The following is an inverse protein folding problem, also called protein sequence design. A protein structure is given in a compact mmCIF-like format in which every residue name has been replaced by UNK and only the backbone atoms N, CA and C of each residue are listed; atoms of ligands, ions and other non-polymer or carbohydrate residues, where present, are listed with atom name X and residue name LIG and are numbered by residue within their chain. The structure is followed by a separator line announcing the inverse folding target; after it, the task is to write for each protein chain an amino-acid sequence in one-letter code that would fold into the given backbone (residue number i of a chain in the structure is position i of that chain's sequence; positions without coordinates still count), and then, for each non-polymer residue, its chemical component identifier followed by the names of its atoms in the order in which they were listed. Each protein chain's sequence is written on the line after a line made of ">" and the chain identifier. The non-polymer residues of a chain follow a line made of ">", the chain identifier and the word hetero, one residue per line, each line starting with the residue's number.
data_IF_681558768411
#
_entry.id   IF_681558768411
#
_cell.length_a   1.000
_cell.length_b   1.000
_cell.length_c   1.000
_cell.angle_alpha   90.00
_cell.angle_beta   90.00
_cell.angle_gamma   90.00
#
_symmetry.space_group_name_H-M   'P 1'
#
loop_
_entity.id
_entity.type
_entity.pdbx_description
1 polymer ?
#
# COMPACT_ATOMS: atom_id res chain seq x y z
N UNK A 1 31.98 0.42 -39.52
CA UNK A 1 32.80 0.07 -37.77
C UNK A 1 31.71 0.67 -36.62
N UNK A 2 31.06 0.30 -36.15
CA UNK A 2 30.27 0.68 -34.85
C UNK A 2 31.30 0.48 -33.77
N UNK A 3 31.91 1.25 -33.40
CA UNK A 3 32.22 1.38 -31.76
C UNK A 3 31.28 0.43 -30.58
N UNK A 4 31.38 -0.75 -30.57
CA UNK A 4 30.56 -1.59 -29.53
C UNK A 4 31.31 -0.63 -28.22
N UNK A 5 30.97 0.12 -27.75
CA UNK A 5 30.92 0.73 -26.60
C UNK A 5 30.83 -0.49 -25.48
N UNK A 6 32.02 -1.18 -24.99
CA UNK A 6 31.70 -2.42 -24.07
C UNK A 6 31.60 -1.37 -22.88
N UNK A 7 30.14 -2.22 -22.42
CA UNK A 7 29.47 -1.81 -21.15
C UNK A 7 30.76 -2.65 -20.25
N UNK A 8 31.59 -1.78 -19.88
CA UNK A 8 32.68 -2.18 -18.57
C UNK A 8 31.66 -2.35 -17.40
N UNK A 9 31.63 -3.68 -17.27
CA UNK A 9 31.15 -3.97 -15.88
C UNK A 9 30.82 -2.99 -14.95
N UNK A 10 29.10 -2.84 -14.57
CA UNK A 10 28.87 -1.36 -13.47
C UNK A 10 30.18 -2.48 -11.67
N UNK A 11 29.79 -3.42 -11.58
CA UNK A 11 30.94 -3.88 -10.32
C UNK A 11 32.59 -3.99 -11.05
N UNK A 12 33.18 -3.76 -11.92
CA UNK A 12 34.50 -3.01 -12.51
C UNK A 12 34.68 -2.38 -11.85
N UNK A 13 33.70 -1.62 -12.13
CA UNK A 13 33.98 0.18 -11.51
C UNK A 13 33.72 0.22 -9.90
N UNK A 14 33.33 -0.76 -9.07
CA UNK A 14 33.15 -0.35 -7.84
C UNK A 14 31.25 -0.04 -7.52
N UNK A 15 30.53 -0.33 -8.47
CA UNK A 15 28.81 0.15 -8.25
C UNK A 15 28.54 -1.26 -7.84
N UNK A 16 27.20 -0.96 -7.07
CA UNK A 16 26.02 -1.47 -6.36
C UNK A 16 25.27 -1.17 -6.31
N UNK A 17 24.30 -1.82 -6.20
CA UNK A 17 22.78 -1.44 -6.30
C UNK A 17 22.16 -0.43 -5.06
N UNK A 18 23.19 -0.25 -3.98
CA UNK A 18 22.69 0.25 -2.24
C UNK A 18 24.19 0.83 -2.02
N UNK A 19 25.24 1.18 -2.29
CA UNK A 19 26.27 1.98 -2.13
C UNK A 19 25.88 3.57 -1.66
N UNK A 20 26.25 3.95 -1.03
CA UNK A 20 26.46 5.42 -0.62
C UNK A 20 27.39 6.44 -1.61
N UNK A 21 26.66 6.86 -2.05
CA UNK A 21 27.07 8.05 -3.04
C UNK A 21 27.39 9.31 -2.75
N UNK A 22 28.68 10.00 -2.78
CA UNK A 22 28.19 11.26 -2.46
C UNK A 22 27.73 12.21 -2.93
N UNK A 23 27.29 13.26 -2.52
CA UNK A 23 26.40 14.17 -2.99
C UNK A 23 25.72 14.08 -4.41
N UNK A 24 24.57 13.38 -5.26
CA UNK A 24 23.92 13.83 -6.02
C UNK A 24 22.99 13.54 -5.82
N UNK A 25 22.16 15.05 -6.64
CA UNK A 25 20.59 15.36 -6.64
C UNK A 25 19.91 14.65 -7.22
N UNK A 26 20.36 13.18 -8.39
CA UNK A 26 19.65 12.34 -8.33
C UNK A 26 19.54 10.84 -7.31
N UNK A 27 20.70 10.94 -6.27
CA UNK A 27 20.64 10.04 -5.74
C UNK A 27 19.38 9.79 -4.67
N UNK A 28 18.11 8.88 -4.71
CA UNK A 28 17.37 8.90 -4.21
C UNK A 28 17.93 8.28 -2.90
N UNK A 29 18.40 9.14 -1.98
CA UNK A 29 18.50 8.21 0.04
C UNK A 29 16.63 7.82 0.43
N UNK A 30 16.22 6.57 -0.20
CA UNK A 30 15.09 5.74 0.60
C UNK A 30 15.70 5.54 2.04
N UNK A 31 15.99 6.79 2.80
CA UNK A 31 15.71 6.65 4.28
C UNK A 31 14.47 5.63 4.18
N UNK A 32 14.36 4.75 4.91
CA UNK A 32 13.01 3.85 4.81
C UNK A 32 12.15 4.72 5.39
N UNK A 33 10.82 4.88 5.15
CA UNK A 33 10.04 6.06 5.81
C UNK A 33 9.18 4.75 7.09
N UNK A 34 9.95 5.59 8.21
CA UNK A 34 9.26 5.24 9.63
C UNK A 34 8.35 5.88 9.34
N UNK A 35 7.30 5.87 9.20
CA UNK A 35 6.15 4.32 10.09
C UNK A 35 5.27 4.01 8.26
N UNK A 36 4.67 2.79 8.74
CA UNK A 36 3.84 2.61 7.85
C UNK A 36 2.76 2.99 6.96
N UNK A 37 2.46 4.50 8.13
CA UNK A 37 1.97 5.81 6.82
C UNK A 37 2.80 5.69 5.60
N UNK A 38 3.86 5.90 5.67
CA UNK A 38 4.65 7.01 4.33
C UNK A 38 4.66 6.06 3.59
N UNK A 39 4.85 4.25 4.12
CA UNK A 39 5.47 3.29 3.45
C UNK A 39 4.15 2.94 2.73
N UNK A 40 3.22 3.06 3.00
CA UNK A 40 1.50 2.40 2.02
C UNK A 40 1.75 3.68 0.90
N UNK A 41 1.88 4.79 0.78
CA UNK A 41 2.06 5.77 0.15
C UNK A 41 2.89 5.69 -1.38
N UNK A 42 3.83 4.87 -1.02
CA UNK A 42 4.81 4.38 -2.24
C UNK A 42 4.28 3.62 -2.89
N UNK A 43 3.29 2.83 -2.38
CA UNK A 43 3.10 1.44 -3.23
C UNK A 43 1.60 2.32 -4.45
N UNK A 44 0.96 3.17 -3.27
CA UNK A 44 0.09 4.07 -4.24
C UNK A 44 0.50 4.62 -5.00
N UNK A 45 1.72 5.12 -5.02
CA UNK A 45 2.26 6.15 -6.23
C UNK A 45 2.88 5.60 -6.96
N UNK A 46 3.49 4.85 -6.61
CA UNK A 46 4.15 3.76 -7.33
C UNK A 46 3.25 3.19 -8.81
N UNK A 47 1.78 2.55 -7.77
CA UNK A 47 0.83 1.94 -9.24
C UNK A 47 0.23 3.37 -9.81
N UNK A 48 -0.17 4.35 -9.37
CA UNK A 48 -0.43 5.64 -9.92
C UNK A 48 0.42 5.77 -11.11
N UNK A 49 1.37 6.08 -11.03
CA UNK A 49 2.20 6.70 -12.05
C UNK A 49 2.56 5.33 -13.37
N UNK A 50 2.26 4.52 -13.13
CA UNK A 50 2.54 3.26 -13.69
C UNK A 50 1.03 2.90 -14.56
N UNK A 51 0.06 3.58 -13.94
CA UNK A 51 -1.84 3.11 -14.60
C UNK A 51 -1.62 4.30 -15.48
N UNK A 52 -1.36 5.79 -14.84
CA UNK A 52 -1.75 6.81 -15.81
C UNK A 52 -0.56 6.93 -16.51
N UNK A 53 0.63 6.53 -17.21
CA UNK A 53 1.42 6.04 -18.22
C UNK A 53 0.42 5.41 -19.25
N UNK A 54 0.04 3.92 -18.84
CA UNK A 54 -0.09 3.20 -19.28
C UNK A 54 -1.56 4.13 -20.09
N UNK A 55 -2.37 4.37 -19.32
CA UNK A 55 -3.91 5.40 -19.89
C UNK A 55 -3.43 6.02 -20.97
N UNK A 56 -2.05 6.80 -21.10
CA UNK A 56 -1.56 7.97 -21.81
C UNK A 56 -1.09 6.82 -23.18
N UNK A 57 -1.36 5.50 -23.09
CA UNK A 57 -0.39 4.83 -24.10
C UNK A 57 1.23 5.10 -24.44
N UNK A 58 1.73 5.03 -23.25
CA UNK A 58 2.85 5.32 -22.69
C UNK A 58 3.59 3.52 -22.53
N UNK A 59 4.00 2.60 -22.43
CA UNK A 59 4.45 1.16 -21.56
C UNK A 59 3.94 0.37 -22.28
N UNK A 60 4.18 -0.85 -21.71
CA UNK A 60 3.50 -2.20 -22.00
C UNK A 60 2.51 -2.84 -21.02
N UNK A 61 1.38 -2.45 -21.71
CA UNK A 61 0.55 -3.28 -20.55
C UNK A 61 0.35 -4.37 -19.97
N UNK A 62 0.71 -5.29 -20.90
CA UNK A 62 0.83 -6.72 -20.37
C UNK A 62 2.46 -7.37 -19.10
N UNK A 63 3.05 -6.25 -19.51
CA UNK A 63 4.31 -6.15 -18.34
C UNK A 63 4.07 -5.10 -17.15
N UNK A 64 3.90 -3.85 -17.48
CA UNK A 64 3.73 -3.00 -16.39
C UNK A 64 2.22 -2.94 -15.46
N UNK A 65 1.12 -3.72 -16.42
CA UNK A 65 -0.02 -3.16 -15.65
C UNK A 65 -0.18 -4.87 -14.64
N UNK A 66 0.21 -5.56 -14.48
CA UNK A 66 0.65 -6.48 -13.71
C UNK A 66 1.17 -5.91 -12.49
N UNK A 67 2.74 -4.63 -12.53
CA UNK A 67 3.22 -4.53 -11.24
C UNK A 67 2.60 -3.69 -10.93
N UNK A 68 1.28 -2.67 -11.52
CA UNK A 68 0.49 -1.83 -11.09
C UNK A 68 -0.47 -2.28 -9.71
N UNK A 69 -1.23 -3.13 -10.32
CA UNK A 69 -2.27 -3.86 -9.75
C UNK A 69 -1.89 -4.69 -8.60
N UNK A 70 -0.56 -5.41 -8.48
CA UNK A 70 0.44 -5.64 -7.93
C UNK A 70 0.63 -4.76 -6.14
N UNK A 71 0.88 -3.25 -6.88
CA UNK A 71 1.42 -2.40 -6.38
C UNK A 71 0.55 -1.83 -5.55
N UNK A 72 -0.86 -1.37 -6.30
CA UNK A 72 -2.15 -0.75 -5.41
C UNK A 72 -2.62 -1.79 -4.60
N UNK A 73 -2.39 -3.36 -5.01
CA UNK A 73 -3.22 -4.25 -3.87
C UNK A 73 -2.28 -4.66 -2.42
N UNK A 74 -0.84 -4.06 -2.56
CA UNK A 74 -0.45 -4.05 -1.12
C UNK A 74 -0.42 -2.33 -0.60
N UNK A 75 -0.50 -1.57 -1.37
CA UNK A 75 -1.07 -0.55 -0.86
C UNK A 75 -2.33 -0.69 0.15
N UNK A 76 -3.84 -1.73 -0.26
CA UNK A 76 -4.79 -1.70 0.11
C UNK A 76 -4.59 -2.95 1.79
N UNK A 77 -3.84 -3.35 1.58
CA UNK A 77 -3.23 -4.70 2.57
C UNK A 77 -2.27 -3.39 3.67
N UNK A 78 -1.87 -2.37 3.66
CA UNK A 78 -0.94 -1.81 4.03
C UNK A 78 -2.05 -0.89 5.08
N UNK A 79 -3.00 0.24 4.47
CA UNK A 79 -3.92 0.71 4.47
C UNK A 79 -4.92 0.01 5.67
N UNK A 80 -5.22 -1.10 5.22
CA UNK A 80 -6.56 -1.67 6.09
C UNK A 80 -5.77 -1.86 7.50
N UNK A 81 -4.30 -2.83 7.43
CA UNK A 81 -3.71 -2.87 8.80
C UNK A 81 -3.24 -1.25 9.28
N UNK A 82 -2.81 -0.20 8.61
CA UNK A 82 -2.57 1.22 9.28
C UNK A 82 -4.33 1.52 9.95
N UNK A 83 -5.59 1.40 9.64
CA UNK A 83 -6.73 1.49 10.48
C UNK A 83 -7.21 0.33 11.19
N UNK A 84 -6.82 -0.93 11.11
CA UNK A 84 -7.29 -1.90 11.97
C UNK A 84 -6.27 -1.67 12.92
N UNK A 85 -4.91 -1.33 13.50
CA UNK A 85 -3.98 -0.89 14.03
C UNK A 85 -4.28 0.31 15.19
N UNK A 86 -4.80 1.07 14.44
CA UNK A 86 -5.02 2.60 14.86
C UNK A 86 -6.55 2.35 15.96
N UNK A 87 -7.44 1.71 15.31
CA UNK A 87 -8.23 1.17 15.99
C UNK A 87 -8.30 0.52 17.59
N UNK A 88 -7.58 -0.37 17.32
CA UNK A 88 -7.22 -0.75 18.70
C UNK A 88 -6.24 -0.17 19.15
N UNK A 89 -5.66 0.87 18.93
CA UNK A 89 -4.31 1.83 20.15
C UNK A 89 -5.52 2.65 20.22
N UNK A 90 -6.56 2.80 19.90
CA UNK A 90 -7.59 4.24 20.47
C UNK A 90 -8.29 3.38 21.51
N UNK A 91 -8.57 1.84 21.45
CA UNK A 91 -9.28 0.98 22.75
C UNK A 91 -8.42 1.14 23.77
N UNK A 92 -7.00 0.45 23.69
CA UNK A 92 -6.36 0.20 24.75
C UNK A 92 -5.15 1.09 25.05
N UNK A 93 -4.48 2.31 24.27
CA UNK A 93 -3.79 2.88 24.73
C UNK A 93 -3.07 2.35 25.51
N UNK A 94 -2.24 1.39 25.03
CA UNK A 94 -1.47 0.72 25.64
C UNK A 94 -0.20 0.57 24.38
N UNK A 95 1.52 0.74 25.08
CA UNK A 95 2.49 0.62 24.01
C UNK A 95 2.64 -0.96 23.99
N UNK A 96 2.61 -1.67 25.22
CA UNK A 96 3.07 -2.96 24.73
C UNK A 96 2.06 -3.93 23.93
N UNK A 97 0.84 -3.73 24.18
CA UNK A 97 -0.22 -3.95 23.81
C UNK A 97 0.07 -3.86 21.95
N UNK A 98 -0.03 -2.46 21.79
CA UNK A 98 0.38 -1.84 20.06
C UNK A 98 1.43 -2.52 19.56
N UNK A 99 2.57 -2.91 20.14
CA UNK A 99 3.63 -3.85 19.65
C UNK A 99 3.04 -5.68 18.98
N UNK A 100 2.42 -5.72 20.00
CA UNK A 100 1.95 -7.52 19.53
C UNK A 100 0.34 -6.78 18.63
N UNK A 101 -0.17 -6.04 18.53
CA UNK A 101 -1.16 -6.20 17.88
C UNK A 101 -0.43 -5.92 16.29
N UNK A 102 0.81 -5.24 16.31
CA UNK A 102 1.42 -4.50 14.65
C UNK A 102 2.24 -5.94 14.39
N UNK A 103 2.57 -7.05 15.42
CA UNK A 103 2.86 -8.47 15.12
C UNK A 103 1.97 -9.25 14.40
N UNK A 104 0.58 -9.48 14.99
CA UNK A 104 -0.10 -10.05 15.09
C UNK A 104 -1.24 -9.75 13.65
N UNK A 105 -1.04 -8.00 13.46
CA UNK A 105 -2.19 -7.94 11.92
C UNK A 105 -0.75 -7.53 11.09
N UNK A 106 0.49 -7.75 11.47
CA UNK A 106 1.89 -7.72 10.21
C UNK A 106 1.62 -9.35 9.38
N UNK A 107 1.22 -10.29 10.31
CA UNK A 107 0.77 -11.52 9.82
C UNK A 107 -0.12 -11.92 8.58
N UNK A 108 -0.91 -10.95 8.42
CA UNK A 108 -2.57 -10.83 7.78
C UNK A 108 -2.36 -10.26 6.41
N UNK A 109 -2.10 -11.29 5.27
CA UNK A 109 -2.60 -10.65 3.80
C UNK A 109 -3.63 -10.59 3.21
N UNK A 110 -4.18 -11.97 4.25
CA UNK A 110 -5.52 -11.97 3.45
C UNK A 110 -6.68 -10.15 3.97
N UNK A 111 -7.22 -9.58 2.34
CA UNK A 111 -7.55 -8.76 2.24
C UNK A 111 -8.88 -8.63 3.26
N UNK A 112 -9.91 -9.23 2.97
CA UNK A 112 -11.37 -9.45 3.31
C UNK A 112 -10.96 -10.37 5.00
N UNK A 113 -9.96 -10.21 5.57
CA UNK A 113 -10.26 -10.63 6.83
C UNK A 113 -9.37 -9.36 7.24
N UNK A 114 -8.52 -8.34 6.93
CA UNK A 114 -8.05 -7.13 7.40
C UNK A 114 -9.89 -6.87 7.18
N UNK A 115 -10.73 -6.10 6.34
CA UNK A 115 -11.58 -5.54 6.45
C UNK A 115 -12.60 -5.94 7.14
N UNK A 116 -12.38 -7.15 7.45
CA UNK A 116 -13.55 -7.73 8.75
C UNK A 116 -12.77 -6.81 10.34
N UNK A 117 -11.49 -6.72 10.35
CA UNK A 117 -11.16 -6.75 11.08
C UNK A 117 -11.09 -4.80 11.69
N UNK A 118 -11.43 -4.55 10.59
CA UNK A 118 -11.51 -2.63 10.13
C UNK A 118 -13.06 -2.39 10.21
N UNK A 119 -13.79 -3.66 10.03
CA UNK A 119 -15.49 -3.04 10.14
C UNK A 119 -15.63 -3.89 12.19
N UNK A 120 -14.84 -4.55 13.24
CA UNK A 120 -14.39 -4.67 14.19
C UNK A 120 -13.93 -3.57 15.19
N UNK A 121 -12.64 -3.16 14.75
CA UNK A 121 -11.85 -2.80 15.89
C UNK A 121 -11.34 -0.82 15.06
N UNK A 122 -11.86 -0.55 14.02
CA UNK A 122 -11.59 0.83 13.77
C UNK A 122 -13.07 1.28 13.36
N UNK A 123 -14.22 0.71 13.36
CA UNK A 123 -15.65 1.06 12.30
C UNK A 123 -16.17 1.78 14.02
N UNK A 124 -16.27 1.31 15.30
CA UNK A 124 -16.68 2.07 16.10
C UNK A 124 -15.80 3.25 16.86
N UNK A 125 -15.09 3.43 16.66
CA UNK A 125 -14.91 4.34 16.93
C UNK A 125 -14.69 5.83 16.11
N UNK A 126 -15.44 5.53 14.77
CA UNK A 126 -15.84 6.54 13.80
C UNK A 126 -17.37 6.75 13.71
N UNK A 127 -17.61 8.01 13.60
CA UNK A 127 -18.81 8.33 14.37
C UNK A 127 -19.84 8.00 13.16
N UNK A 128 -21.08 7.61 13.19
CA UNK A 128 -22.43 7.27 12.72
C UNK A 128 -22.35 8.27 10.76
N UNK A 129 -22.20 9.32 11.12
CA UNK A 129 -22.43 10.07 9.92
C UNK A 129 -21.12 10.35 9.30
N UNK A 130 -19.99 10.09 9.85
CA UNK A 130 -18.77 10.29 8.85
C UNK A 130 -18.44 8.50 8.56
N UNK A 131 -19.00 7.57 9.04
CA UNK A 131 -19.41 6.31 8.49
C UNK A 131 -19.93 6.11 7.26
N UNK A 132 -21.20 6.40 7.46
CA UNK A 132 -22.25 6.98 6.50
C UNK A 132 -21.59 7.54 5.26
N UNK A 133 -20.70 8.72 5.19
CA UNK A 133 -19.87 9.29 4.56
C UNK A 133 -19.65 8.70 3.51
N UNK A 134 -18.78 7.45 3.46
CA UNK A 134 -18.14 6.33 3.13
C UNK A 134 -19.28 6.22 1.83
N UNK A 135 -18.26 5.23 0.66
CA UNK A 135 -19.04 4.76 -0.25
C UNK A 135 -18.40 3.38 0.33
N UNK A 136 -18.96 2.82 1.42
CA UNK A 136 -18.92 1.27 1.79
C UNK A 136 -18.86 -0.17 0.49
N UNK A 137 -20.16 0.16 0.29
CA UNK A 137 -20.10 -0.86 -0.96
C UNK A 137 -19.35 -1.19 -2.29
N UNK A 138 -18.32 0.28 -2.45
CA UNK A 138 -17.92 0.21 -3.69
C UNK A 138 -16.47 -0.59 -3.11
N UNK A 139 -16.35 0.04 -1.67
CA UNK A 139 -14.70 -0.52 -1.27
C UNK A 139 -15.02 -1.98 -0.78
N UNK A 140 -15.79 -2.48 -0.26
CA UNK A 140 -16.15 -3.73 -0.11
C UNK A 140 -16.37 -4.76 -1.32
N UNK A 141 -16.83 -4.44 -2.76
CA UNK A 141 -16.73 -4.97 -3.59
C UNK A 141 -14.75 -4.53 -4.26
N UNK A 142 -14.18 -3.74 -4.39
CA UNK A 142 -13.08 -3.69 -4.41
C UNK A 142 -11.97 -5.18 -4.06
N UNK A 143 -12.37 -4.73 -2.36
CA UNK A 143 -11.65 -5.73 -1.78
C UNK A 143 -12.27 -7.25 -2.08
N UNK A 144 -13.26 -7.54 -2.42
CA UNK A 144 -13.29 -8.81 -2.85
C UNK A 144 -13.34 -9.24 -4.02
N UNK A 145 -13.16 -8.46 -5.31
CA UNK A 145 -12.47 -8.75 -6.56
C UNK A 145 -10.75 -8.86 -6.54
N UNK A 146 -10.23 -8.24 -5.35
CA UNK A 146 -8.42 -8.27 -4.63
C UNK A 146 -8.89 -10.06 -4.58
N UNK A 147 -9.86 -10.32 -3.66
CA UNK A 147 -9.75 -11.40 -2.89
C UNK A 147 -9.74 -12.47 -3.67
N UNK A 148 -10.35 -12.74 -4.95
CA UNK A 148 -11.50 -13.18 -5.37
C UNK A 148 -9.87 -13.97 -6.44
N UNK A 149 -9.18 -12.81 -6.33
CA UNK A 149 -7.88 -12.63 -7.12
C UNK A 149 -6.59 -13.34 -7.12
N UNK A 150 -6.66 -12.79 -5.65
CA UNK A 150 -5.51 -13.03 -5.01
C UNK A 150 -5.73 -12.90 -3.32
N UNK A 151 -6.12 -14.42 -3.36
CA UNK A 151 -6.65 -14.66 -1.43
C UNK A 151 -5.48 -14.44 -0.79
N UNK A 152 -4.16 -14.62 -1.25
CA UNK A 152 -2.53 -14.85 -0.51
C UNK A 152 -1.79 -13.56 -0.57
N UNK A 153 -2.11 -13.00 -1.53
CA UNK A 153 -1.30 -12.12 -1.69
C UNK A 153 0.08 -12.54 -2.43
N UNK A 154 0.17 -13.57 -3.04
CA UNK A 154 1.22 -14.32 -4.05
C UNK A 154 0.63 -14.16 -5.63
N UNK A 155 -0.69 -14.44 -6.11
CA UNK A 155 -1.10 -14.52 -7.55
C UNK A 155 -0.46 -13.50 -8.55
N UNK A 156 -0.37 -12.09 -8.02
CA UNK A 156 0.40 -10.87 -8.83
C UNK A 156 1.75 -11.05 -8.77
N UNK A 157 2.65 -12.08 -7.67
CA UNK A 157 3.95 -12.14 -7.79
C UNK A 157 5.17 -13.17 -8.50
N UNK A 158 3.95 -13.91 -8.88
CA UNK A 158 5.09 -15.45 -9.46
C UNK A 158 3.79 -15.75 -10.33
N UNK A 159 4.45 -16.20 -11.85
CA UNK A 159 3.39 -16.33 -13.15
C UNK A 159 2.61 -17.74 -12.39
N UNK A 160 1.58 -17.94 -13.27
CA UNK A 160 1.31 -19.14 -12.99
C UNK A 160 0.34 -19.52 -11.47
N UNK A 161 0.50 -18.43 -10.82
CA UNK A 161 -0.21 -18.73 -9.50
C UNK A 161 -1.54 -17.82 -9.63
N UNK A 162 -1.93 -16.54 -10.40
CA UNK A 162 -2.96 -16.12 -10.50
C UNK A 162 -3.45 -16.66 -11.28
N UNK A 163 -5.26 -17.06 -11.20
CA UNK A 163 -5.83 -17.54 -12.13
C UNK A 163 -5.77 -17.01 -13.41
N UNK A 164 -6.48 -17.57 -14.59
CA UNK A 164 -6.57 -17.37 -15.84
C UNK A 164 -7.13 -15.95 -16.14
N UNK A 165 -6.06 -15.16 -17.25
CA UNK A 165 -6.56 -13.75 -17.47
C UNK A 165 -7.40 -12.95 -17.16
N UNK A 166 -7.22 -11.95 -16.55
CA UNK A 166 -7.89 -10.95 -16.59
C UNK A 166 -8.01 -9.16 -17.20
N UNK A 167 -8.80 -9.17 -17.78
CA UNK A 167 -8.94 -7.82 -18.42
C UNK A 167 -9.21 -6.95 -17.55
N UNK A 168 -8.57 -5.58 -17.76
CA UNK A 168 -9.26 -4.52 -17.12
C UNK A 168 -8.95 -3.03 -17.46
N UNK A 169 -9.94 -2.55 -17.54
CA UNK A 169 -10.10 -0.85 -18.23
C UNK A 169 -8.46 0.21 -17.34
N UNK A 170 -7.33 0.42 -17.80
CA UNK A 170 -6.74 1.65 -16.75
C UNK A 170 -7.68 2.36 -16.78
N UNK A 171 -8.40 3.26 -17.47
CA UNK A 171 -8.93 3.90 -16.92
C UNK A 171 -10.06 3.79 -15.55
N UNK A 172 -10.62 2.74 -15.62
CA UNK A 172 -11.28 2.07 -14.77
C UNK A 172 -10.80 1.82 -13.53
N UNK A 173 -9.68 1.23 -13.57
CA UNK A 173 -8.89 1.24 -12.46
C UNK A 173 -8.04 2.15 -11.61
N UNK A 174 -7.69 3.19 -12.55
CA UNK A 174 -7.11 4.25 -12.51
C UNK A 174 -8.47 5.01 -11.49
N UNK A 175 -9.44 5.15 -11.52
CA UNK A 175 -11.01 5.93 -11.04
C UNK A 175 -10.83 5.09 -9.85
N UNK A 176 -11.11 4.08 -9.73
CA UNK A 176 -11.46 3.01 -8.98
C UNK A 176 -10.42 3.33 -7.77
N UNK A 177 -8.79 2.94 -8.16
CA UNK A 177 -7.70 2.98 -7.17
C UNK A 177 -7.92 4.33 -6.52
N UNK A 178 -8.36 5.61 -6.88
CA UNK A 178 -8.42 6.88 -6.39
C UNK A 178 -9.15 7.21 -5.40
N UNK A 179 -10.61 6.36 -5.31
CA UNK A 179 -11.69 6.93 -5.09
C UNK A 179 -11.47 5.94 -3.61
N UNK A 180 -11.09 4.37 -3.68
CA UNK A 180 -10.31 3.70 -2.54
C UNK A 180 -9.59 4.61 -2.04
N UNK A 181 -8.37 5.18 -2.64
CA UNK A 181 -7.56 5.92 -1.98
C UNK A 181 -7.85 7.08 -0.86
N UNK A 182 -8.57 7.50 -1.55
CA UNK A 182 -9.39 8.58 -0.81
C UNK A 182 -10.26 8.53 0.53
N UNK A 183 -10.81 7.37 0.28
CA UNK A 183 -12.10 6.60 1.47
C UNK A 183 -10.87 6.08 2.66
N UNK A 184 -9.96 5.35 2.42
CA UNK A 184 -8.87 4.88 3.58
C UNK A 184 -8.44 6.01 3.98
N UNK A 185 -7.94 7.06 3.31
CA UNK A 185 -6.88 7.76 3.86
C UNK A 185 -7.68 8.95 4.52
N UNK A 186 -8.71 8.97 4.52
CA UNK A 186 -10.01 9.66 4.98
C UNK A 186 -10.25 9.46 6.35
N UNK A 187 -10.82 7.85 6.29
CA UNK A 187 -11.09 7.23 7.28
C UNK A 187 -9.64 7.29 8.16
N UNK A 188 -8.63 7.08 7.57
CA UNK A 188 -7.48 7.42 8.29
C UNK A 188 -6.85 9.04 9.08
N UNK A 189 -7.43 9.48 8.39
CA UNK A 189 -7.62 10.78 8.95
C UNK A 189 -8.78 11.60 9.91
N UNK A 190 -9.58 10.61 9.73
CA UNK A 190 -10.56 11.18 10.77
C UNK A 190 -10.02 10.53 12.53
N UNK A 191 -9.42 9.16 12.40
CA UNK A 191 -8.95 8.39 13.35
C UNK A 191 -7.93 9.16 13.81
N UNK A 192 -7.10 10.07 13.38
CA UNK A 192 -6.13 10.87 13.92
C UNK A 192 -6.33 11.97 14.72
N UNK A 193 -7.33 12.89 13.55
CA UNK A 193 -7.92 14.14 14.36
C UNK A 193 -8.74 13.85 15.14
N UNK A 194 -9.79 12.87 14.98
CA UNK A 194 -10.93 12.85 16.15
C UNK A 194 -10.32 12.65 17.73
N UNK A 195 -9.42 11.79 17.34
CA UNK A 195 -9.02 10.81 19.15
C UNK A 195 -7.28 11.60 19.08
N UNK A 196 -6.93 12.82 18.89
CA UNK A 196 -5.85 13.62 18.52
C UNK A 196 -4.59 12.87 18.22
N UNK A 197 -3.59 13.79 18.05
CA UNK A 197 -2.35 13.07 17.82
C UNK A 197 -2.13 12.73 18.98
N UNK A 198 -2.00 11.82 18.97
CA UNK A 198 -1.13 10.61 20.12
C UNK A 198 0.38 10.45 20.32
N UNK A 199 1.06 11.56 20.36
CA UNK A 199 2.27 11.43 20.42
C UNK A 199 3.15 10.10 20.72
N UNK A 200 2.78 9.89 21.56
CA UNK A 200 2.95 8.01 21.96
C UNK A 200 2.48 7.06 21.05
N UNK A 201 1.50 7.26 19.89
CA UNK A 201 1.58 6.32 18.98
C UNK A 201 2.76 6.46 18.06
N UNK A 202 3.04 7.80 17.58
CA UNK A 202 3.90 7.92 16.45
C UNK A 202 5.17 7.74 17.15
N UNK A 203 5.56 7.64 18.27
CA UNK A 203 6.99 6.92 18.79
C UNK A 203 7.11 5.39 18.88
N UNK A 204 5.79 4.41 18.81
CA UNK A 204 5.67 2.99 18.89
C UNK A 204 6.04 2.71 17.19
N UNK A 205 5.27 3.83 16.56
CA UNK A 205 5.49 3.59 14.74
C UNK A 205 7.14 3.50 14.44
N UNK A 206 7.83 4.49 14.71
CA UNK A 206 8.87 4.72 15.18
C UNK A 206 9.81 4.10 15.51
N UNK A 207 9.22 3.11 16.72
CA UNK A 207 10.11 1.80 17.30
C UNK A 207 10.06 0.90 16.70
N UNK A 208 9.14 0.59 15.62
CA UNK A 208 9.10 -0.91 14.79
C UNK A 208 9.56 -0.41 12.92
#
# INVERSE_FOLDING_TARGET
>A
MGDEEKLESLADNGYTAFEKWDYNPLVFVAERPKPWISFKESFYRGSEFIIKNLAQGRGFPEIEGVAAVFLFRHYLELALKAIVMRGRFLERADRNAAKEDVKEVGKIHNLAELWRLVLMDAKPKIDQDAWDSYDIPFIEKCIAEFHERDERGFAFRYPGQGGEHFDYSFGYFSKAMEHVYQILENMTVYLIETHGQNQEWQEILNDL
#
